data_IF_852160036288
#
_entry.id   IF_852160036288
#
_cell.length_a   1.000
_cell.length_b   1.000
_cell.length_c   1.000
_cell.angle_alpha   90.00
_cell.angle_beta   90.00
_cell.angle_gamma   90.00
#
_symmetry.space_group_name_H-M   'P 1'
#
loop_
_entity.id
_entity.type
_entity.pdbx_description
1 polymer ?
#
# COMPACT_ATOMS: atom_id res chain seq x y z
N UNK A 1 42.06 30.20 -23.68
CA UNK A 1 42.27 28.98 -24.84
C UNK A 1 42.76 27.47 -23.90
N UNK A 2 41.23 27.32 -23.48
CA UNK A 2 41.08 25.59 -23.59
C UNK A 2 42.30 24.46 -22.40
N UNK A 3 41.83 24.59 -21.01
CA UNK A 3 42.39 23.62 -20.05
C UNK A 3 41.59 22.12 -20.66
N UNK A 4 42.70 21.06 -21.46
CA UNK A 4 42.18 20.00 -21.68
C UNK A 4 41.72 18.74 -20.63
N UNK A 5 40.27 18.89 -20.22
CA UNK A 5 40.31 18.05 -19.12
C UNK A 5 40.45 16.53 -19.82
N UNK A 6 41.08 16.10 -19.10
CA UNK A 6 41.49 14.49 -19.36
C UNK A 6 40.19 13.23 -18.67
N UNK A 7 39.86 12.59 -19.25
CA UNK A 7 38.12 11.92 -18.90
C UNK A 7 38.79 10.84 -17.96
N UNK A 8 38.41 10.64 -16.82
CA UNK A 8 38.19 10.00 -15.85
C UNK A 8 37.92 8.79 -16.19
N UNK A 9 38.56 7.68 -16.51
CA UNK A 9 38.18 6.23 -16.50
C UNK A 9 37.62 5.70 -15.17
N UNK A 10 36.21 5.12 -15.65
CA UNK A 10 35.99 4.42 -14.45
C UNK A 10 36.23 2.74 -14.55
N UNK A 11 36.34 2.19 -14.49
CA UNK A 11 36.41 0.90 -14.60
C UNK A 11 35.44 0.23 -14.14
N UNK A 12 34.68 -0.44 -15.27
CA UNK A 12 32.88 -0.92 -14.53
C UNK A 12 33.37 -2.41 -14.54
N UNK A 13 34.06 -2.77 -13.39
CA UNK A 13 33.56 -4.26 -12.90
C UNK A 13 32.35 -4.68 -13.40
N UNK A 14 32.78 -6.14 -14.38
CA UNK A 14 31.18 -7.16 -15.10
C UNK A 14 30.76 -7.53 -13.48
N UNK A 15 29.43 -7.34 -13.32
CA UNK A 15 28.06 -7.79 -12.57
C UNK A 15 28.09 -8.87 -13.16
N UNK A 16 28.74 -10.06 -13.75
CA UNK A 16 27.54 -11.51 -14.06
C UNK A 16 26.79 -11.37 -12.68
N UNK A 17 25.03 -10.87 -12.91
CA UNK A 17 23.89 -11.64 -12.46
C UNK A 17 22.94 -11.30 -13.26
N UNK A 18 22.53 -12.32 -13.85
CA UNK A 18 21.12 -12.45 -14.82
C UNK A 18 20.20 -11.49 -13.75
N UNK A 19 19.50 -10.14 -14.35
CA UNK A 19 18.93 -9.52 -13.79
C UNK A 19 17.71 -9.37 -15.30
N UNK A 20 17.24 -10.50 -14.90
CA UNK A 20 15.80 -10.75 -15.79
C UNK A 20 14.58 -9.37 -15.59
N UNK A 21 15.10 -8.57 -15.70
CA UNK A 21 14.53 -7.56 -15.82
C UNK A 21 13.46 -7.24 -16.49
N UNK A 22 12.00 -7.52 -16.55
CA UNK A 22 11.16 -7.25 -17.53
C UNK A 22 11.09 -5.89 -17.19
N UNK A 23 11.41 -5.14 -18.13
CA UNK A 23 10.99 -3.74 -18.39
C UNK A 23 10.47 -2.30 -17.88
N UNK A 24 10.85 -2.71 -16.44
CA UNK A 24 10.79 -1.61 -15.54
C UNK A 24 11.84 -1.01 -14.84
N UNK A 25 12.42 0.04 -15.21
CA UNK A 25 13.20 0.94 -14.67
C UNK A 25 12.38 1.41 -13.71
N UNK A 26 12.11 1.02 -12.56
CA UNK A 26 11.39 1.53 -11.09
C UNK A 26 11.87 2.56 -10.83
N UNK A 27 11.91 4.06 -10.98
CA UNK A 27 12.35 5.51 -10.63
C UNK A 27 12.24 5.59 -9.07
N UNK A 28 13.32 4.92 -8.36
CA UNK A 28 13.17 4.48 -6.80
C UNK A 28 13.55 6.02 -5.96
N UNK A 29 13.48 7.36 -6.99
CA UNK A 29 13.62 8.52 -6.41
C UNK A 29 12.44 9.06 -5.45
N UNK A 30 11.24 9.02 -5.94
CA UNK A 30 9.97 8.95 -4.97
C UNK A 30 8.92 8.10 -5.42
N UNK A 31 9.04 7.24 -5.38
CA UNK A 31 7.14 6.06 -5.54
C UNK A 31 6.42 6.98 -4.42
N UNK A 32 5.84 7.38 -5.45
CA UNK A 32 4.28 8.00 -4.71
C UNK A 32 3.66 7.19 -3.78
N UNK A 33 3.10 7.33 -2.73
CA UNK A 33 2.79 6.16 -1.56
C UNK A 33 1.37 5.08 -2.19
N UNK A 34 0.47 6.00 -3.25
CA UNK A 34 -0.22 4.83 -3.88
C UNK A 34 0.25 3.98 -4.98
N UNK A 35 1.09 3.71 -5.07
CA UNK A 35 2.14 2.92 -6.03
C UNK A 35 2.43 2.27 -5.41
N UNK A 36 3.26 2.48 -4.08
CA UNK A 36 3.82 1.45 -2.83
C UNK A 36 2.83 0.44 -2.44
N UNK A 37 1.01 1.04 -2.23
CA UNK A 37 0.14 0.47 -1.82
C UNK A 37 -0.32 -0.45 -2.61
N UNK A 38 -0.39 -0.02 -3.87
CA UNK A 38 -0.67 -1.13 -5.09
C UNK A 38 0.11 -2.31 -5.09
N UNK A 39 1.60 -2.31 -5.56
CA UNK A 39 2.40 -3.20 -5.47
C UNK A 39 2.60 -4.25 -4.37
N UNK A 40 2.21 -3.85 -3.28
CA UNK A 40 2.01 -4.20 -2.02
C UNK A 40 0.81 -5.15 -1.89
N UNK A 41 -0.02 -4.48 -2.13
CA UNK A 41 -1.70 -5.46 -2.22
C UNK A 41 -1.45 -6.44 -3.69
N UNK A 42 -0.67 -5.84 -4.36
CA UNK A 42 -0.69 -6.90 -5.75
C UNK A 42 -0.22 -8.45 -5.23
N UNK A 43 1.14 -7.90 -4.35
CA UNK A 43 1.87 -9.53 -3.67
C UNK A 43 0.77 -10.42 -3.28
N UNK A 44 -0.72 -10.08 -1.99
CA UNK A 44 -1.75 -10.86 -1.55
C UNK A 44 -2.01 -12.01 -2.70
N UNK A 45 -2.27 -12.82 -2.31
CA UNK A 45 -3.77 -13.93 -2.91
C UNK A 45 -4.73 -13.31 -3.34
N UNK A 46 -5.03 -13.67 -4.42
CA UNK A 46 -6.87 -13.42 -4.65
C UNK A 46 -7.52 -14.20 -3.88
N UNK A 47 -8.46 -13.95 -3.92
CA UNK A 47 -9.50 -15.12 -3.16
C UNK A 47 -9.74 -16.20 -4.20
N UNK A 48 -9.80 -16.99 -3.05
CA UNK A 48 -10.33 -18.90 -3.39
C UNK A 48 -11.88 -18.74 -3.78
N UNK A 49 -11.89 -17.99 -3.43
CA UNK A 49 -13.83 -18.17 -3.61
C UNK A 49 -14.10 -16.82 -4.12
N UNK A 50 -14.72 -17.37 -5.84
CA UNK A 50 -15.26 -16.32 -6.98
C UNK A 50 -16.18 -15.59 -6.27
N UNK A 51 -16.90 -15.81 -5.31
CA UNK A 51 -18.37 -14.65 -4.92
C UNK A 51 -17.92 -14.20 -3.73
N UNK A 52 -17.07 -14.13 -3.69
CA UNK A 52 -16.51 -12.95 -1.96
C UNK A 52 -15.40 -12.65 -1.63
N UNK A 53 -15.26 -11.26 -1.67
CA UNK A 53 -13.90 -10.68 -1.84
C UNK A 53 -13.05 -11.30 -0.81
N UNK A 54 -11.74 -11.54 -1.44
CA UNK A 54 -10.68 -11.39 -0.11
C UNK A 54 -9.61 -10.53 -0.05
N UNK A 55 -8.59 -10.80 1.03
CA UNK A 55 -8.12 -9.47 1.57
C UNK A 55 -7.17 -8.28 0.54
N UNK A 56 -7.06 -9.11 -0.34
CA UNK A 56 -6.31 -8.29 -2.01
C UNK A 56 -7.55 -7.49 -2.26
N UNK A 57 -9.22 -8.20 -2.75
CA UNK A 57 -10.06 -7.51 -3.38
C UNK A 57 -10.16 -6.11 -2.60
N UNK A 58 -10.50 -6.44 -0.98
CA UNK A 58 -11.02 -5.66 -0.30
C UNK A 58 -9.85 -4.47 -0.09
N UNK A 59 -8.46 -4.87 0.25
CA UNK A 59 -7.42 -3.53 0.71
C UNK A 59 -7.43 -2.80 -1.08
N UNK A 60 -7.77 -3.14 -2.13
CA UNK A 60 -8.03 -2.66 -3.63
C UNK A 60 -9.13 -1.88 -3.24
N UNK A 61 -10.17 -2.02 -2.48
CA UNK A 61 -11.36 -1.24 -2.64
C UNK A 61 -10.90 -0.37 -1.71
N UNK A 62 -10.37 -0.34 -0.82
CA UNK A 62 -10.26 0.61 0.59
C UNK A 62 -9.43 1.74 -0.11
N UNK A 63 -8.08 0.93 -0.54
CA UNK A 63 -7.03 2.25 -1.12
C UNK A 63 -7.82 3.10 -2.82
N UNK A 64 -9.21 2.75 -3.34
CA UNK A 64 -9.66 3.34 -4.01
C UNK A 64 -10.63 4.56 -3.78
N UNK A 65 -11.44 3.77 -2.26
CA UNK A 65 -12.04 4.89 -1.72
C UNK A 65 -11.63 6.03 -1.43
N UNK A 66 -10.05 5.81 -1.22
CA UNK A 66 -9.39 6.70 0.08
C UNK A 66 -8.66 8.01 -1.22
N UNK A 67 -8.46 7.06 -2.24
CA UNK A 67 -7.76 7.93 -3.27
C UNK A 67 -8.99 8.83 -4.13
N UNK A 68 -9.99 8.41 -4.19
CA UNK A 68 -11.58 8.79 -5.08
C UNK A 68 -11.94 10.17 -3.65
N UNK A 69 -11.46 9.89 -2.89
CA UNK A 69 -12.22 10.73 -1.51
C UNK A 69 -11.64 12.10 -1.58
N UNK A 70 -12.77 13.45 -1.80
CA UNK A 70 -12.44 14.89 -1.80
C UNK A 70 -12.58 15.69 -0.91
N UNK A 71 -13.12 14.82 0.40
CA UNK A 71 -12.87 15.52 1.72
C UNK A 71 -11.87 14.91 2.77
N UNK A 72 -10.92 14.73 2.07
CA UNK A 72 -9.88 13.74 3.00
C UNK A 72 -8.99 15.05 2.26
N UNK A 73 -7.83 15.80 3.20
CA UNK A 73 -6.75 16.64 2.14
C UNK A 73 -5.70 15.70 2.23
N UNK A 74 -4.53 16.44 1.79
CA UNK A 74 -3.08 15.38 1.11
C UNK A 74 -2.70 14.65 1.99
N UNK A 75 -2.37 15.33 3.46
CA UNK A 75 -1.55 14.69 4.66
C UNK A 75 -2.38 13.14 5.07
N UNK A 76 -4.07 13.62 5.19
CA UNK A 76 -4.80 12.51 5.88
C UNK A 76 -5.00 11.34 4.95
N UNK A 77 -4.97 11.57 3.27
CA UNK A 77 -5.06 10.78 2.62
C UNK A 77 -3.26 9.83 2.29
N UNK A 78 -2.37 10.96 2.31
CA UNK A 78 -1.03 9.94 2.71
C UNK A 78 -0.84 8.73 3.36
N UNK A 79 -1.44 9.44 5.41
CA UNK A 79 -1.63 9.01 5.98
C UNK A 79 -2.51 7.32 5.92
N UNK A 80 -3.34 7.57 5.59
CA UNK A 80 -4.53 6.29 5.34
C UNK A 80 -3.96 5.45 4.66
N UNK A 81 -3.17 5.52 3.61
CA UNK A 81 -3.12 4.87 2.50
C UNK A 81 -1.56 4.51 3.08
N UNK A 82 -0.78 4.78 4.03
CA UNK A 82 0.09 4.38 4.85
C UNK A 82 -0.35 3.31 6.20
N UNK A 83 -2.04 2.92 6.28
CA UNK A 83 -2.20 1.88 6.79
C UNK A 83 -2.75 1.38 5.96
N UNK A 84 -3.11 1.53 5.09
CA UNK A 84 -3.74 0.07 3.47
C UNK A 84 -2.15 -0.70 3.61
N UNK A 85 -1.58 0.33 3.36
CA UNK A 85 0.08 -0.84 3.22
C UNK A 85 0.61 -1.75 4.57
N UNK A 86 0.23 -0.79 5.52
CA UNK A 86 0.27 -1.96 6.92
C UNK A 86 -0.29 -3.17 7.06
N UNK A 87 -1.42 -2.72 6.35
CA UNK A 87 -2.91 -4.02 6.37
C UNK A 87 -2.68 -4.88 5.13
N UNK A 88 -1.82 -4.43 4.10
CA UNK A 88 -1.28 -5.03 2.88
C UNK A 88 -0.20 -5.99 3.77
N UNK A 89 0.61 -5.48 4.28
CA UNK A 89 2.23 -6.19 5.20
C UNK A 89 1.40 -7.22 5.63
N UNK A 90 0.25 -7.29 6.80
CA UNK A 90 0.02 -7.59 7.32
C UNK A 90 -0.72 -8.88 6.84
N UNK A 91 -1.45 -8.79 5.89
CA UNK A 91 -2.01 -9.79 5.20
C UNK A 91 -1.29 -11.01 4.53
N UNK A 92 0.04 -10.63 4.25
CA UNK A 92 0.61 -11.56 3.96
C UNK A 92 1.07 -12.82 5.12
N UNK A 93 1.36 -12.49 6.34
CA UNK A 93 1.75 -13.21 7.88
C UNK A 93 0.48 -12.78 8.61
N UNK A 94 -0.63 -13.21 8.45
CA UNK A 94 -2.06 -12.68 9.55
C UNK A 94 -2.14 -13.26 10.80
N UNK A 95 -1.26 -14.17 10.94
CA UNK A 95 -0.97 -15.23 12.34
C UNK A 95 0.18 -15.08 12.67
N UNK A 96 0.79 -13.95 12.67
CA UNK A 96 1.89 -13.16 13.41
C UNK A 96 1.67 -12.13 14.59
N UNK A 97 1.84 -11.96 15.41
CA UNK A 97 1.50 -11.53 16.65
C UNK A 97 1.93 -9.49 16.42
N UNK A 98 3.15 -9.72 15.93
CA UNK A 98 3.13 -7.89 15.32
C UNK A 98 2.31 -7.66 14.13
N UNK A 99 2.45 -8.83 13.29
CA UNK A 99 1.55 -7.87 12.53
C UNK A 99 -0.07 -7.72 12.46
N UNK A 100 -0.48 -8.70 13.73
CA UNK A 100 -1.62 -8.66 14.22
C UNK A 100 -1.90 -7.06 14.88
N UNK A 101 -1.17 -7.08 15.38
CA UNK A 101 -0.56 -5.46 16.11
C UNK A 101 -0.74 -4.22 14.88
N UNK A 102 0.45 -4.37 14.33
CA UNK A 102 0.12 -3.03 13.08
C UNK A 102 -1.03 -2.87 12.27
N UNK A 103 -1.99 -4.75 12.30
CA UNK A 103 -3.13 -4.27 11.45
C UNK A 103 -4.22 -3.75 12.38
N UNK A 104 -3.92 -4.15 13.81
CA UNK A 104 -4.85 -3.45 14.88
C UNK A 104 -4.67 -1.45 15.10
N UNK A 105 -3.36 -1.68 14.69
CA UNK A 105 -3.08 -0.34 14.71
C UNK A 105 -3.75 0.87 13.78
N UNK A 106 -3.19 -0.03 12.34
CA UNK A 106 -4.06 1.10 11.04
C UNK A 106 -5.25 0.92 11.06
N UNK A 107 -5.93 -0.21 11.18
CA UNK A 107 -7.85 -0.36 11.35
C UNK A 107 -7.66 1.16 12.55
N UNK A 108 -7.50 1.42 14.13
CA UNK A 108 -7.52 2.14 14.70
C UNK A 108 -7.24 4.08 14.09
N UNK A 109 -6.22 3.58 12.86
CA UNK A 109 -5.85 5.48 12.75
C UNK A 109 -6.86 5.22 11.56
N UNK A 110 -7.13 4.40 10.35
CA UNK A 110 -8.25 4.33 9.44
C UNK A 110 -9.57 4.96 10.19
N UNK A 111 -9.86 4.57 11.28
CA UNK A 111 -11.19 4.61 11.56
C UNK A 111 -10.81 5.99 12.21
N UNK A 112 -10.03 6.82 13.11
CA UNK A 112 -9.64 8.22 13.73
C UNK A 112 -9.67 9.67 12.34
N UNK A 113 -9.23 8.59 10.95
CA UNK A 113 -8.68 9.58 10.17
C UNK A 113 -10.55 9.57 9.51
N UNK A 114 -11.39 8.72 9.29
CA UNK A 114 -12.37 9.04 9.02
C UNK A 114 -13.26 9.63 9.52
N UNK A 115 -13.54 9.48 11.03
CA UNK A 115 -14.05 10.21 11.96
C UNK A 115 -14.23 11.62 12.23
N UNK A 116 -13.25 12.09 11.51
CA UNK A 116 -13.40 13.72 11.33
C UNK A 116 -14.24 14.23 9.73
N UNK A 117 -14.55 13.22 8.81
CA UNK A 117 -15.10 13.04 7.93
C UNK A 117 -16.85 13.26 8.24
N UNK A 118 -17.48 13.91 7.10
CA UNK A 118 -19.01 13.75 7.51
C UNK A 118 -19.36 12.67 7.16
N UNK A 119 -20.39 12.00 7.84
CA UNK A 119 -20.87 10.66 8.01
C UNK A 119 -21.90 10.21 6.33
N UNK A 120 -22.39 11.07 6.28
CA UNK A 120 -22.56 10.76 4.50
C UNK A 120 -21.94 10.50 3.15
N UNK A 121 -20.21 10.24 3.39
CA UNK A 121 -19.47 10.34 2.31
C UNK A 121 -19.62 8.87 2.14
N UNK A 122 -18.97 8.76 0.50
CA UNK A 122 -18.77 7.64 0.27
C UNK A 122 -17.73 6.83 1.12
N UNK A 123 -16.34 7.39 1.60
CA UNK A 123 -15.63 6.64 2.26
C UNK A 123 -16.07 6.45 3.48
N UNK A 124 -16.89 7.08 4.31
CA UNK A 124 -16.94 6.43 5.70
C UNK A 124 -18.08 5.03 5.74
N UNK A 125 -18.97 5.19 4.19
CA UNK A 125 -19.67 4.30 4.10
C UNK A 125 -18.86 3.28 3.82
N UNK A 126 -18.14 2.63 2.42
CA UNK A 126 -17.37 2.08 2.50
C UNK A 126 -16.31 1.57 3.27
N UNK A 127 -15.49 2.14 4.19
CA UNK A 127 -15.13 1.83 5.26
C UNK A 127 -15.88 1.03 6.69
N UNK A 128 -17.19 1.45 6.71
CA UNK A 128 -17.71 0.77 7.57
C UNK A 128 -18.05 -0.86 7.06
N UNK A 129 -17.91 -0.90 5.81
CA UNK A 129 -18.17 -2.29 5.17
C UNK A 129 -17.14 -2.95 5.20
N UNK A 130 -16.23 -2.78 4.77
CA UNK A 130 -14.97 -3.19 4.35
C UNK A 130 -13.76 -3.03 5.49
N UNK A 131 -13.71 -2.39 6.77
CA UNK A 131 -12.80 -2.59 7.88
C UNK A 131 -13.15 -3.96 8.62
N UNK A 132 -14.49 -4.15 8.97
CA UNK A 132 -14.81 -4.99 9.77
C UNK A 132 -14.61 -6.60 9.47
N UNK A 133 -14.45 -6.57 7.50
CA UNK A 133 -14.47 -8.10 7.26
C UNK A 133 -12.56 -8.25 6.97
N UNK A 134 -11.71 -6.94 6.61
CA UNK A 134 -10.47 -7.21 6.68
C UNK A 134 -9.95 -7.28 8.34
N UNK A 135 -10.90 -7.02 9.10
CA UNK A 135 -10.54 -7.24 10.60
C UNK A 135 -10.51 -9.15 10.59
N UNK A 136 -11.80 -9.43 10.11
CA UNK A 136 -11.76 -10.97 10.22
C UNK A 136 -10.41 -11.53 9.29
N UNK A 137 -10.36 -11.53 7.73
CA UNK A 137 -9.20 -11.50 7.41
C UNK A 137 -7.82 -11.86 8.27
N UNK A 138 -7.74 -10.71 9.29
CA UNK A 138 -6.73 -10.62 9.82
C UNK A 138 -6.27 -11.09 11.41
N UNK A 139 -7.79 -11.61 11.43
CA UNK A 139 -7.89 -12.68 12.74
C UNK A 139 -7.78 -11.29 14.07
N UNK A 140 -8.60 -10.44 13.82
CA UNK A 140 -8.32 -9.11 14.64
C UNK A 140 -9.95 -9.32 16.03
N UNK A 141 -10.71 -10.11 15.12
CA UNK A 141 -12.05 -10.38 15.84
C UNK A 141 -12.34 -11.19 17.25
#
# INVERSE_FOLDING_TARGET
MTVNAAPIVVEIGSVGRDFNASGQALNLGEMDISGVVTNTISQLPASPEPDKPGIKELLTQLQAAIEADKNLNQEDKAEALEQVKALAEAGKNPQEGAMQKAAKTAIKILKGTISSLPTATKLVEECSKILPLISGFLGLG
#
